data_IF_363451528043
#
_entry.id   IF_363451528043
#
_cell.length_a   1.000
_cell.length_b   1.000
_cell.length_c   1.000
_cell.angle_alpha   90.00
_cell.angle_beta   90.00
_cell.angle_gamma   90.00
#
_symmetry.space_group_name_H-M   'P 1'
#
loop_
_entity.id
_entity.type
_entity.pdbx_description
1 polymer ?
#
# COMPACT_ATOMS: atom_id res chain seq x y z
N UNK A 1 -5.50 22.59 37.50
CA UNK A 1 -4.43 22.61 37.61
C UNK A 1 -3.87 21.90 36.07
N UNK A 2 -3.39 22.70 35.36
CA UNK A 2 -3.28 22.69 34.11
C UNK A 2 -1.59 22.05 34.04
N UNK A 3 -1.03 20.66 34.04
CA UNK A 3 0.16 20.42 33.44
C UNK A 3 0.12 20.29 31.95
N UNK A 4 0.51 20.98 31.14
CA UNK A 4 0.90 20.81 30.06
C UNK A 4 2.46 20.64 29.88
N UNK A 5 3.24 19.64 29.57
CA UNK A 5 4.40 19.38 29.39
C UNK A 5 4.75 20.38 28.24
N UNK A 6 5.64 21.07 28.87
CA UNK A 6 6.56 22.45 27.75
C UNK A 6 7.56 22.14 26.90
N UNK A 7 7.82 20.60 26.53
CA UNK A 7 8.92 19.61 26.01
C UNK A 7 8.55 19.33 24.45
N UNK A 8 7.45 19.80 23.91
CA UNK A 8 6.91 19.82 22.83
C UNK A 8 6.95 21.07 21.39
N UNK A 9 7.99 22.11 21.85
CA UNK A 9 8.31 23.02 20.82
C UNK A 9 9.62 23.33 20.11
N UNK A 10 10.08 22.01 19.80
CA UNK A 10 11.27 21.93 18.69
C UNK A 10 10.47 22.30 17.76
N UNK A 11 11.14 23.29 16.98
CA UNK A 11 10.68 23.46 15.18
C UNK A 11 10.76 22.05 14.82
N UNK A 12 9.98 21.32 14.42
CA UNK A 12 10.40 20.50 13.13
C UNK A 12 10.79 21.55 12.02
N UNK A 13 11.72 21.37 11.67
CA UNK A 13 12.51 22.12 10.38
C UNK A 13 11.67 20.74 9.05
N UNK A 14 11.57 21.65 7.95
CA UNK A 14 10.71 20.86 6.91
C UNK A 14 11.40 20.14 6.35
N UNK A 15 13.25 20.26 7.09
CA UNK A 15 13.93 19.29 5.70
C UNK A 15 13.91 18.02 6.48
N UNK A 16 13.89 17.51 7.38
CA UNK A 16 13.51 16.67 8.37
C UNK A 16 12.34 15.60 8.17
N UNK A 17 11.53 16.01 7.87
CA UNK A 17 10.37 14.61 7.16
C UNK A 17 10.88 14.16 5.93
N UNK A 18 11.81 12.75 6.05
CA UNK A 18 12.07 11.95 5.61
C UNK A 18 10.68 10.90 6.06
N UNK A 19 9.68 11.54 5.66
CA UNK A 19 8.40 10.69 6.53
C UNK A 19 8.90 9.25 5.64
N UNK A 20 8.24 8.24 6.80
CA UNK A 20 8.17 6.42 6.06
C UNK A 20 6.92 7.13 4.97
N UNK A 21 7.21 7.60 4.01
CA UNK A 21 6.23 7.42 2.72
C UNK A 21 6.37 6.61 2.09
N UNK A 22 5.11 5.99 1.91
CA UNK A 22 4.85 4.97 1.21
C UNK A 22 5.12 5.51 -0.19
N UNK A 23 6.36 4.65 -0.95
CA UNK A 23 6.65 4.50 -2.26
C UNK A 23 5.49 5.39 -3.30
N UNK A 24 6.03 5.73 -4.08
CA UNK A 24 5.21 6.55 -4.95
C UNK A 24 4.26 5.25 -5.72
N UNK A 25 4.96 4.33 -5.79
CA UNK A 25 3.85 3.27 -6.76
C UNK A 25 3.05 2.90 -5.99
N UNK A 26 3.06 2.79 -4.53
CA UNK A 26 2.10 2.39 -3.77
C UNK A 26 0.96 3.48 -3.91
N UNK A 27 1.55 4.14 -3.32
CA UNK A 27 0.23 5.16 -3.37
C UNK A 27 -0.81 5.52 -4.42
N UNK A 28 -0.43 5.45 -5.73
CA UNK A 28 -0.91 5.28 -6.95
C UNK A 28 -1.67 4.09 -7.10
N UNK A 29 -1.13 3.21 -7.26
CA UNK A 29 -1.03 1.79 -6.33
C UNK A 29 -3.05 1.82 -5.91
N UNK A 30 -2.79 1.90 -4.64
CA UNK A 30 -4.06 2.15 -3.66
C UNK A 30 -4.92 3.35 -4.68
N UNK A 31 -4.97 4.65 -4.80
CA UNK A 31 -5.50 5.47 -5.60
C UNK A 31 -6.19 4.84 -6.90
N UNK A 32 -5.71 4.07 -8.02
CA UNK A 32 -5.96 3.17 -9.46
C UNK A 32 -6.88 2.75 -8.38
N UNK A 33 -6.63 1.71 -7.30
CA UNK A 33 -7.70 0.70 -6.99
C UNK A 33 -8.66 0.97 -6.41
N UNK A 34 -8.74 2.52 -5.58
CA UNK A 34 -10.27 3.52 -4.59
C UNK A 34 -11.04 3.88 -6.36
N UNK A 35 -10.13 4.33 -7.54
CA UNK A 35 -10.48 5.21 -8.29
C UNK A 35 -11.26 3.92 -9.12
N UNK A 36 -11.00 2.62 -9.49
CA UNK A 36 -11.63 1.63 -9.85
C UNK A 36 -12.76 1.14 -9.06
N UNK A 37 -12.93 1.31 -8.10
CA UNK A 37 -13.67 0.48 -7.16
C UNK A 37 -14.68 1.68 -6.57
N UNK A 38 -14.62 2.76 -7.34
CA UNK A 38 -16.29 3.56 -7.02
C UNK A 38 -16.62 3.61 -8.40
N UNK A 39 -16.19 3.31 -9.53
CA UNK A 39 -17.44 2.89 -10.84
C UNK A 39 -18.24 1.71 -10.56
N UNK A 40 -19.35 2.30 -11.07
CA UNK A 40 -20.77 1.55 -10.69
C UNK A 40 -20.37 0.31 -11.93
N UNK A 41 -21.06 -0.61 -11.64
CA UNK A 41 -21.15 -1.87 -12.83
C UNK A 41 -19.51 -2.16 -13.20
N UNK A 42 -18.52 -1.82 -12.34
CA UNK A 42 -17.18 -2.25 -12.69
C UNK A 42 -17.07 -2.05 -14.17
N UNK A 43 -17.40 -0.79 -14.61
CA UNK A 43 -17.07 -0.42 -16.24
C UNK A 43 -15.87 -0.48 -16.56
N UNK A 44 -15.12 -0.95 -17.35
CA UNK A 44 -13.74 -0.36 -17.98
C UNK A 44 -13.64 0.98 -18.23
N UNK A 45 -12.66 1.35 -17.40
CA UNK A 45 -11.62 2.87 -17.48
C UNK A 45 -10.46 2.80 -18.14
N UNK A 46 -10.38 3.59 -18.93
CA UNK A 46 -9.00 4.17 -19.53
C UNK A 46 -8.07 4.09 -19.20
N UNK A 47 -7.02 3.57 -19.29
CA UNK A 47 -5.52 4.46 -18.36
C UNK A 47 -5.48 6.02 -18.57
N UNK A 48 -6.01 6.65 -19.34
CA UNK A 48 -5.81 8.15 -19.83
C UNK A 48 -6.78 8.98 -18.65
N UNK A 49 -8.01 8.24 -18.80
CA UNK A 49 -8.92 8.67 -17.15
C UNK A 49 -8.32 8.58 -15.90
N UNK A 50 -7.96 7.69 -15.55
CA UNK A 50 -7.54 7.05 -13.91
C UNK A 50 -5.95 8.51 -14.17
N UNK A 51 -5.11 7.98 -14.90
CA UNK A 51 -3.63 9.21 -15.15
C UNK A 51 -4.63 10.79 -14.91
N UNK A 52 -5.49 10.98 -15.62
CA UNK A 52 -5.79 12.51 -15.43
C UNK A 52 -6.26 13.07 -13.95
N UNK A 53 -7.04 11.70 -13.57
CA UNK A 53 -8.41 11.93 -12.33
C UNK A 53 -6.99 12.25 -11.07
N UNK A 54 -6.48 10.96 -11.26
CA UNK A 54 -4.93 11.57 -10.23
C UNK A 54 -3.89 12.16 -10.03
N UNK A 55 -3.43 12.41 -11.40
CA UNK A 55 -2.51 13.34 -11.72
C UNK A 55 -1.29 12.42 -11.56
N UNK A 56 -1.43 11.41 -12.05
CA UNK A 56 -0.33 10.53 -12.30
C UNK A 56 0.11 10.10 -13.76
N UNK A 57 1.45 10.24 -13.94
CA UNK A 57 2.42 9.98 -15.39
C UNK A 57 1.36 8.56 -16.34
N UNK A 58 0.84 8.74 -17.25
CA UNK A 58 0.09 7.16 -17.72
C UNK A 58 1.20 6.49 -17.91
N UNK A 59 2.42 6.19 -17.89
CA UNK A 59 3.63 5.16 -18.42
C UNK A 59 3.85 4.54 -17.30
N UNK A 60 3.86 5.52 -15.63
CA UNK A 60 4.05 4.81 -14.98
C UNK A 60 2.62 4.44 -14.42
N UNK A 61 1.64 4.71 -14.52
CA UNK A 61 0.49 4.01 -13.78
C UNK A 61 0.57 2.89 -14.88
N UNK A 62 0.77 2.69 -16.07
CA UNK A 62 0.20 1.36 -16.55
C UNK A 62 1.43 0.18 -16.03
N UNK A 63 2.82 0.39 -15.88
CA UNK A 63 2.92 -0.19 -15.11
C UNK A 63 2.65 -0.84 -13.45
N UNK A 64 1.97 -0.11 -12.95
CA UNK A 64 0.93 -0.57 -11.87
C UNK A 64 -0.10 -1.03 -12.03
N UNK A 65 -0.75 -1.10 -12.80
CA UNK A 65 -1.93 -1.77 -13.35
C UNK A 65 -1.74 -3.10 -13.96
N UNK A 66 -0.50 -3.14 -15.03
CA UNK A 66 -0.15 -4.17 -15.00
C UNK A 66 0.47 -5.06 -14.25
N UNK A 67 1.26 -5.05 -12.80
CA UNK A 67 1.42 -5.33 -11.87
C UNK A 67 0.32 -6.36 -11.02
N UNK A 68 -0.98 -5.22 -10.93
CA UNK A 68 -2.32 -5.68 -10.16
C UNK A 68 -3.10 -6.63 -11.01
N UNK A 69 -2.91 -6.43 -12.27
CA UNK A 69 -3.65 -6.86 -13.44
C UNK A 69 -3.39 -8.72 -13.56
N UNK A 70 -1.51 -9.04 -13.12
CA UNK A 70 -0.56 -10.03 -13.12
C UNK A 70 -1.24 -10.57 -11.72
N UNK A 71 -1.68 -9.86 -11.02
CA UNK A 71 -2.14 -10.49 -9.44
C UNK A 71 -3.36 -10.70 -9.25
N UNK A 72 -4.26 -10.70 -10.66
CA UNK A 72 -5.66 -11.35 -10.43
C UNK A 72 -6.78 -10.18 -9.61
N UNK A 73 -5.80 -9.15 -9.49
CA UNK A 73 -6.78 -7.99 -8.78
C UNK A 73 -7.63 -7.52 -9.78
N UNK A 74 -6.89 -6.78 -10.89
CA UNK A 74 -7.76 -5.98 -11.95
C UNK A 74 -7.56 -6.84 -13.24
N UNK A 75 -8.71 -7.08 -14.15
CA UNK A 75 -8.86 -7.12 -15.72
C UNK A 75 -8.38 -6.15 -16.78
N UNK A 76 -8.27 -6.64 -17.86
CA UNK A 76 -8.25 -5.32 -18.79
C UNK A 76 -9.19 -5.78 -20.50
N UNK A 77 -10.04 -4.96 -20.92
CA UNK A 77 -10.71 -4.98 -21.88
C UNK A 77 -10.20 -4.29 -23.30
N UNK A 78 -9.92 -4.85 -24.38
CA UNK A 78 -9.35 -4.24 -25.54
C UNK A 78 -10.17 -3.67 -26.16
N UNK A 79 -10.31 -2.49 -26.85
CA UNK A 79 -11.23 -1.62 -27.80
C UNK A 79 -11.76 -0.59 -27.75
N UNK A 80 -12.91 -0.33 -28.49
CA UNK A 80 -13.59 0.92 -28.18
C UNK A 80 -14.42 0.76 -26.48
N UNK A 81 -14.22 1.75 -25.68
CA UNK A 81 -14.58 1.16 -24.53
C UNK A 81 -14.06 0.59 -23.78
N UNK A 82 -13.28 -0.33 -24.08
CA UNK A 82 -11.87 -1.07 -23.06
C UNK A 82 -11.29 0.07 -22.42
N UNK A 83 -10.60 -0.67 -21.09
CA UNK A 83 -9.73 -0.10 -20.08
C UNK A 83 -9.83 -1.13 -19.08
N UNK A 84 -9.20 -1.11 -17.99
CA UNK A 84 -9.14 -1.57 -16.56
C UNK A 84 -10.22 -1.48 -15.61
N UNK A 85 -10.75 -2.51 -15.60
CA UNK A 85 -11.79 -2.96 -13.91
C UNK A 85 -11.54 -3.71 -13.29
N UNK A 86 -11.98 -3.85 -12.16
CA UNK A 86 -11.86 -4.31 -10.69
C UNK A 86 -12.38 -6.29 -11.75
N UNK A 87 -11.70 -7.29 -11.39
CA UNK A 87 -12.05 -8.43 -11.19
C UNK A 87 -12.61 -9.21 -9.88
N UNK A 88 -12.62 -8.58 -8.91
CA UNK A 88 -12.87 -9.00 -7.47
C UNK A 88 -14.03 -7.99 -6.83
N UNK A 89 -15.22 -8.43 -5.94
CA UNK A 89 -15.53 -7.21 -5.46
C UNK A 89 -14.86 -6.74 -4.07
N UNK A 90 -14.68 -5.33 -3.85
CA UNK A 90 -14.23 -4.52 -3.29
C UNK A 90 -13.93 -5.40 -1.90
N UNK A 91 -14.99 -5.41 -1.55
CA UNK A 91 -14.83 -6.87 0.00
C UNK A 91 -14.13 -7.54 -0.22
N UNK A 92 -13.66 -8.72 -0.97
CA UNK A 92 -13.05 -9.61 -1.01
C UNK A 92 -11.60 -9.26 -1.43
N UNK A 93 -11.10 -7.91 -1.59
CA UNK A 93 -9.86 -7.38 -2.09
C UNK A 93 -9.09 -7.19 -0.54
N UNK A 94 -8.50 -7.94 -0.05
CA UNK A 94 -7.45 -7.27 1.35
C UNK A 94 -6.18 -6.50 0.94
N UNK A 95 -6.21 -5.86 2.10
CA UNK A 95 -5.37 -4.53 1.97
C UNK A 95 -3.80 -5.70 2.38
N UNK A 96 -3.60 -6.57 2.52
CA UNK A 96 -2.66 -7.57 2.88
C UNK A 96 -1.83 -8.07 1.57
N UNK A 97 -3.09 -8.65 0.95
CA UNK A 97 -3.10 -9.06 -0.73
C UNK A 97 -2.17 -7.68 -1.37
N UNK A 98 -2.83 -6.26 -2.16
CA UNK A 98 -2.38 -5.25 -2.24
C UNK A 98 -1.18 -5.10 -1.67
N UNK A 99 -0.46 -4.68 -0.81
CA UNK A 99 0.69 -4.42 -0.04
C UNK A 99 1.84 -5.54 -0.16
N UNK A 100 1.47 -6.27 -0.61
CA UNK A 100 2.34 -7.57 -0.88
C UNK A 100 3.02 -7.15 -2.46
N UNK A 101 1.72 -7.04 -3.35
CA UNK A 101 2.00 -6.68 -4.79
C UNK A 101 2.66 -5.42 -5.40
N UNK A 102 2.52 -3.86 -4.14
CA UNK A 102 2.68 -3.11 -4.54
C UNK A 102 3.90 -2.95 -3.58
N UNK A 103 4.07 -3.54 -2.28
CA UNK A 103 5.66 -3.23 -1.79
C UNK A 103 6.42 -4.06 -2.02
N UNK A 104 5.80 -5.54 -1.74
CA UNK A 104 6.68 -6.83 -1.24
C UNK A 104 6.46 -7.01 0.16
N UNK A 105 7.70 -7.61 0.65
CA UNK A 105 7.25 -7.76 1.90
C UNK A 105 6.94 -6.73 2.94
N UNK A 106 6.09 -7.24 3.61
CA UNK A 106 5.26 -6.59 4.85
C UNK A 106 6.47 -6.46 6.15
N UNK A 107 7.59 -6.14 6.21
CA UNK A 107 8.53 -6.31 7.02
C UNK A 107 9.63 -5.36 6.80
N UNK A 108 9.98 -4.43 7.95
CA UNK A 108 10.94 -3.57 7.72
C UNK A 108 12.92 -4.08 7.44
N UNK A 109 12.63 -5.08 8.46
CA UNK A 109 13.56 -5.96 8.21
C UNK A 109 13.44 -7.56 7.66
N UNK A 110 14.72 -7.83 6.76
CA UNK A 110 14.29 -9.21 6.41
C UNK A 110 14.19 -10.51 7.29
N UNK A 111 14.92 -10.03 8.44
CA UNK A 111 14.78 -11.84 9.36
C UNK A 111 13.41 -11.61 10.20
N UNK A 112 12.40 -10.80 9.67
CA UNK A 112 10.66 -10.60 10.56
C UNK A 112 10.20 -11.01 9.33
N UNK A 113 10.44 -11.29 8.17
CA UNK A 113 9.47 -11.23 7.02
C UNK A 113 9.32 -12.76 6.68
N UNK A 114 7.94 -12.98 6.79
CA UNK A 114 7.49 -13.75 6.80
C UNK A 114 7.77 -14.88 5.47
N UNK A 115 7.37 -14.10 4.17
CA UNK A 115 7.81 -14.60 2.93
C UNK A 115 9.13 -14.77 2.60
N UNK A 116 9.46 -14.25 2.75
CA UNK A 116 11.17 -13.85 2.44
C UNK A 116 12.01 -13.52 3.86
N UNK A 117 12.28 -14.34 4.68
CA UNK A 117 13.31 -14.67 5.84
C UNK A 117 14.43 -14.74 5.18
N UNK A 118 15.33 -13.95 5.58
CA UNK A 118 17.27 -13.43 5.44
C UNK A 118 17.14 -13.32 7.02
N UNK A 119 18.27 -14.15 7.45
CA UNK A 119 18.97 -13.84 8.30
C UNK A 119 20.17 -12.64 8.25
N UNK A 120 20.08 -11.76 9.41
CA UNK A 120 20.84 -10.61 9.24
C UNK A 120 22.43 -11.24 9.74
N UNK A 121 23.34 -10.83 8.66
CA UNK A 121 24.86 -11.19 8.77
C UNK A 121 25.60 -10.67 9.46
N UNK A 122 25.25 -9.59 10.20
CA UNK A 122 26.14 -9.03 11.63
C UNK A 122 25.03 -9.56 12.99
N UNK A 123 23.93 -10.44 12.86
CA UNK A 123 23.68 -11.01 14.28
C UNK A 123 23.53 -12.21 14.33
N UNK A 124 24.50 -12.22 15.92
CA UNK A 124 24.72 -13.89 16.51
C UNK A 124 23.91 -14.72 16.83
N UNK A 125 22.65 -13.47 17.36
CA UNK A 125 21.03 -14.96 17.46
C UNK A 125 20.41 -13.46 17.91
N UNK A 126 19.36 -14.02 16.80
CA UNK A 126 18.21 -12.93 16.57
C UNK A 126 17.00 -13.01 17.73
N UNK A 127 17.40 -13.67 18.21
CA UNK A 127 16.63 -14.41 19.91
C UNK A 127 16.96 -13.46 20.98
N UNK A 128 18.01 -12.62 20.89
CA UNK A 128 18.92 -11.87 21.78
C UNK A 128 18.97 -10.46 21.43
N UNK A 129 18.47 -9.85 19.83
CA UNK A 129 18.43 -9.24 18.86
C UNK A 129 16.97 -7.93 19.43
N UNK A 130 17.41 -7.01 20.02
CA UNK A 130 16.56 -5.94 20.34
C UNK A 130 15.64 -5.34 19.15
N UNK A 131 16.58 -4.90 18.00
CA UNK A 131 15.79 -4.24 16.74
C UNK A 131 14.90 -5.83 16.78
N UNK A 132 15.75 -6.77 16.24
CA UNK A 132 14.48 -7.81 15.84
C UNK A 132 13.41 -7.85 16.49
N UNK A 133 12.84 -7.60 18.08
CA UNK A 133 11.76 -8.10 19.11
C UNK A 133 10.88 -6.90 18.41
N UNK A 134 11.75 -5.38 18.20
CA UNK A 134 11.18 -4.31 17.84
C UNK A 134 10.15 -4.64 16.33
N UNK A 135 11.21 -4.82 15.59
CA UNK A 135 9.89 -5.08 14.22
C UNK A 135 9.45 -5.78 14.34
N UNK A 136 9.14 -7.53 14.79
CA UNK A 136 8.14 -8.62 15.06
C UNK A 136 7.05 -7.75 15.30
N UNK A 137 7.03 -6.16 16.37
CA UNK A 137 5.91 -5.92 16.78
C UNK A 137 5.80 -5.26 15.61
N UNK A 138 6.33 -4.55 15.05
CA UNK A 138 5.95 -3.67 13.93
C UNK A 138 5.43 -3.99 13.03
N UNK A 139 6.05 -5.59 12.31
CA UNK A 139 5.26 -6.31 11.72
C UNK A 139 3.89 -7.09 11.86
N UNK A 140 3.70 -7.16 12.97
CA UNK A 140 2.17 -8.16 13.48
C UNK A 140 1.44 -7.03 13.50
N UNK A 141 1.77 -5.77 14.37
CA UNK A 141 0.79 -4.45 14.15
C UNK A 141 0.46 -3.95 12.92
N UNK A 142 1.35 -4.43 11.48
CA UNK A 142 0.84 -3.82 10.14
C UNK A 142 0.21 -4.77 9.88
N UNK A 143 0.27 -6.28 9.84
CA UNK A 143 -0.40 -7.06 9.17
C UNK A 143 -1.71 -7.14 9.90
N UNK A 144 -1.58 -6.31 11.24
CA UNK A 144 -3.16 -6.69 12.01
C UNK A 144 -4.27 -5.84 11.18
N UNK A 145 -3.44 -4.36 10.64
CA UNK A 145 -4.40 -3.62 10.61
C UNK A 145 -4.81 -4.11 8.87
N UNK A 146 -3.70 -4.52 7.84
CA UNK A 146 -4.24 -4.90 6.55
C UNK A 146 -4.40 -6.14 6.44
N UNK A 147 -4.85 -6.96 7.35
CA UNK A 147 -5.88 -8.33 7.46
C UNK A 147 -7.15 -8.02 7.53
N UNK A 148 -7.40 -7.05 8.60
CA UNK A 148 -9.14 -6.46 8.94
C UNK A 148 -9.08 -5.49 7.81
N UNK A 149 -8.83 -5.03 6.79
CA UNK A 149 -9.19 -4.09 6.18
C UNK A 149 -8.84 -4.57 4.47
N UNK A 150 -10.12 -4.17 3.49
CA UNK A 150 -10.06 -4.50 2.41
C UNK A 150 -10.22 -2.86 1.80
N UNK A 151 -10.59 -3.34 0.25
CA UNK A 151 -10.46 -2.06 -0.51
C UNK A 151 -11.93 -1.18 -0.58
N UNK A 152 -12.74 -2.17 -0.06
CA UNK A 152 -14.31 -1.75 0.85
C UNK A 152 -14.13 -0.45 1.41
N UNK A 153 -13.31 -1.13 2.84
CA UNK A 153 -13.28 0.07 3.83
C UNK A 153 -12.73 1.50 3.48
N UNK A 154 -11.70 1.16 2.37
CA UNK A 154 -10.97 2.54 1.70
C UNK A 154 -11.87 3.49 1.10
N UNK A 155 -13.00 2.82 0.36
CA UNK A 155 -13.51 3.21 -0.68
C UNK A 155 -14.93 4.02 0.40
N UNK A 156 -15.44 3.47 1.69
CA UNK A 156 -16.53 4.11 2.36
C UNK A 156 -15.76 5.51 2.76
N UNK A 157 -14.69 5.67 2.89
CA UNK A 157 -14.44 7.06 4.11
C UNK A 157 -14.19 8.24 3.10
N UNK A 158 -14.23 8.15 1.52
CA UNK A 158 -13.55 9.22 0.97
C UNK A 158 -15.06 10.41 0.68
N UNK A 159 -15.16 11.25 1.45
CA UNK A 159 -16.20 12.36 1.50
C UNK A 159 -16.78 12.85 1.04
#
# INVERSE_FOLDING_TARGET
MNFLNPILKHRFSILSILAICFPKKTKYGLKALAYLGNQKDRKPVQISEIAEHENISQKFLESILLSLRKSGFLSSKKGKGGGYYLLKDPNQIYMTDVMRVLEGPIAMVPCVSLNFYESCDDCPDERTCSVHKLMLQVRDSALAVYRNNTLQDILCDQP
#
